data_IF_497649414011
#
_entry.id   IF_497649414011
#
_cell.length_a   1.000
_cell.length_b   1.000
_cell.length_c   1.000
_cell.angle_alpha   90.00
_cell.angle_beta   90.00
_cell.angle_gamma   90.00
#
_symmetry.space_group_name_H-M   'P 1'
#
loop_
_entity.id
_entity.type
_entity.pdbx_description
1 polymer ?
#
# COMPACT_ATOMS: atom_id res chain seq x y z
N UNK A 1 16.78 11.10 13.03
CA UNK A 1 15.51 11.09 12.14
C UNK A 1 14.24 11.45 12.50
N UNK A 2 13.33 12.73 12.30
CA UNK A 2 12.43 13.22 13.28
C UNK A 2 11.45 12.35 12.72
N UNK A 3 10.48 11.48 13.38
CA UNK A 3 9.62 10.54 12.71
C UNK A 3 8.60 10.63 12.06
N UNK A 4 8.21 11.86 11.48
CA UNK A 4 7.61 12.69 10.57
C UNK A 4 7.70 11.96 9.07
N UNK A 5 8.99 11.37 8.57
CA UNK A 5 9.40 10.91 7.35
C UNK A 5 8.83 9.42 7.21
N UNK A 6 8.40 8.78 7.81
CA UNK A 6 8.00 7.40 7.51
C UNK A 6 7.06 7.05 6.57
N UNK A 7 6.15 8.70 6.17
CA UNK A 7 5.38 8.57 5.35
C UNK A 7 5.85 8.74 4.04
N UNK A 8 5.41 7.98 2.95
CA UNK A 8 5.56 8.49 1.77
C UNK A 8 5.01 9.86 1.02
N UNK A 9 5.85 10.66 0.34
CA UNK A 9 5.32 11.50 -0.07
C UNK A 9 5.16 11.90 -1.42
N UNK A 10 4.13 12.50 -2.37
CA UNK A 10 5.03 12.67 -4.24
C UNK A 10 6.60 13.43 -4.21
N UNK A 11 7.20 13.98 -3.32
CA UNK A 11 8.16 14.05 -3.18
C UNK A 11 9.48 12.87 -2.95
N UNK A 12 9.04 12.40 -2.10
CA UNK A 12 9.65 10.69 -1.74
C UNK A 12 9.35 9.77 -3.13
N UNK A 13 8.39 9.38 -3.51
CA UNK A 13 8.00 8.38 -4.49
C UNK A 13 9.26 9.25 -5.81
N UNK A 14 9.39 10.25 -5.92
CA UNK A 14 9.91 10.62 -7.12
C UNK A 14 11.49 10.79 -6.89
N UNK A 15 11.86 11.05 -5.49
CA UNK A 15 13.27 11.28 -5.14
C UNK A 15 13.80 9.88 -5.16
N UNK A 16 12.98 8.83 -4.78
CA UNK A 16 13.69 6.93 -4.68
C UNK A 16 13.45 6.36 -6.43
N UNK A 17 12.28 7.57 -7.15
CA UNK A 17 12.52 6.64 -8.86
C UNK A 17 11.55 5.61 -8.40
N UNK A 18 10.26 5.34 -7.39
CA UNK A 18 9.64 4.68 -7.60
C UNK A 18 8.27 4.32 -8.53
N UNK A 19 8.58 2.95 -8.99
CA UNK A 19 7.51 2.29 -10.28
C UNK A 19 7.38 1.04 -9.59
N UNK A 20 5.74 0.92 -11.16
CA UNK A 20 5.83 -0.44 -11.33
C UNK A 20 6.69 -1.70 -11.71
N UNK A 21 6.43 -2.50 -11.00
CA UNK A 21 7.36 -3.65 -10.79
C UNK A 21 8.48 -4.03 -9.43
N UNK A 22 8.92 -3.05 -8.62
CA UNK A 22 9.27 -2.24 -7.34
C UNK A 22 8.21 -3.35 -6.21
N UNK A 23 9.32 -3.99 -5.67
CA UNK A 23 8.14 -5.09 -4.33
C UNK A 23 8.16 -4.06 -3.11
N UNK A 24 6.36 -4.76 -2.73
CA UNK A 24 6.36 -3.80 -1.49
C UNK A 24 6.10 -5.22 -0.65
N UNK A 25 6.21 -4.02 0.98
CA UNK A 25 5.97 -5.64 1.75
C UNK A 25 4.15 -5.37 2.58
N UNK A 26 3.81 -6.43 2.75
CA UNK A 26 2.05 -5.96 3.15
C UNK A 26 2.58 -6.55 4.62
N UNK A 27 2.03 -5.86 5.66
CA UNK A 27 1.72 -6.91 6.96
C UNK A 27 0.17 -6.64 7.43
N UNK A 28 -0.13 -7.72 7.75
CA UNK A 28 -1.89 -8.36 8.04
C UNK A 28 -2.39 -9.26 9.10
N UNK A 29 -3.01 -9.68 8.83
CA UNK A 29 -3.74 -10.84 9.53
C UNK A 29 -4.94 -11.56 8.98
N UNK A 30 -4.68 -12.08 8.15
CA UNK A 30 -5.47 -12.86 7.14
C UNK A 30 -6.42 -13.76 7.47
N UNK A 31 -7.40 -13.75 7.62
CA UNK A 31 -7.87 -14.39 8.15
C UNK A 31 -8.19 -13.96 10.10
N UNK A 32 -7.76 -13.24 10.15
CA UNK A 32 -7.11 -13.50 11.80
C UNK A 32 -5.95 -14.22 11.80
N UNK A 33 -5.38 -14.62 11.00
CA UNK A 33 -4.32 -15.74 11.87
C UNK A 33 -3.24 -15.01 11.79
N UNK A 34 -2.18 -15.26 12.44
CA UNK A 34 -1.23 -14.83 12.99
C UNK A 34 -0.26 -15.46 12.52
N UNK A 35 1.39 -14.84 12.86
CA UNK A 35 2.59 -15.17 12.60
C UNK A 35 3.45 -16.26 13.41
N UNK A 36 2.67 -16.11 14.69
CA UNK A 36 2.66 -16.70 16.01
C UNK A 36 1.91 -16.27 16.81
N UNK A 37 1.91 -17.06 18.26
CA UNK A 37 0.75 -16.95 19.44
C UNK A 37 0.98 -15.87 20.46
N UNK A 38 2.12 -15.04 19.93
CA UNK A 38 2.17 -13.49 20.27
C UNK A 38 1.56 -12.64 19.98
N UNK A 39 0.68 -12.58 18.77
CA UNK A 39 -0.25 -11.45 18.10
C UNK A 39 0.98 -10.89 17.00
N UNK A 40 1.44 -11.34 16.69
CA UNK A 40 2.21 -10.62 15.34
C UNK A 40 1.71 -10.89 13.75
N UNK A 41 1.68 -10.04 12.94
CA UNK A 41 1.05 -10.00 11.82
C UNK A 41 1.78 -10.75 10.93
N UNK A 42 1.37 -11.32 9.86
CA UNK A 42 2.14 -12.16 8.72
C UNK A 42 2.16 -11.05 7.70
N UNK A 43 3.98 -11.39 7.57
CA UNK A 43 4.35 -10.29 6.66
C UNK A 43 3.90 -11.05 4.64
N UNK A 44 3.92 -10.29 4.38
CA UNK A 44 3.83 -10.90 3.10
C UNK A 44 4.08 -9.73 1.82
N UNK A 45 4.26 -10.10 0.42
CA UNK A 45 5.10 -9.00 -0.54
C UNK A 45 4.28 -9.09 -1.96
N UNK A 46 4.13 -8.12 -2.88
CA UNK A 46 3.49 -7.68 -3.98
C UNK A 46 4.47 -6.93 -4.46
N UNK A 47 4.23 -6.95 -5.83
CA UNK A 47 4.74 -5.83 -6.58
C UNK A 47 3.58 -4.60 -6.99
N UNK A 48 4.31 -3.35 -7.44
CA UNK A 48 3.56 -2.20 -8.11
C UNK A 48 2.87 -2.83 -9.16
N UNK A 49 1.57 -2.60 -9.38
CA UNK A 49 1.19 -2.84 -10.93
C UNK A 49 0.41 -2.01 -11.38
N UNK A 50 0.49 -0.93 -11.15
CA UNK A 50 -0.20 0.32 -11.95
C UNK A 50 0.77 1.82 -11.62
N UNK A 51 0.29 2.22 -12.70
CA UNK A 51 0.94 3.45 -13.41
C UNK A 51 0.09 4.97 -13.58
N UNK A 52 0.00 6.08 -13.59
CA UNK A 52 1.09 6.56 -12.60
C UNK A 52 0.63 6.46 -11.60
N UNK A 53 2.03 6.54 -10.33
CA UNK A 53 1.73 6.99 -8.67
C UNK A 53 1.70 8.07 -8.31
N UNK A 54 2.11 9.02 -9.20
CA UNK A 54 2.09 11.02 -8.99
C UNK A 54 1.26 11.85 -10.08
N UNK A 55 0.97 12.22 -9.62
CA UNK A 55 0.68 13.02 -8.28
C UNK A 55 -0.45 12.39 -7.66
N UNK A 56 -0.42 12.34 -6.19
CA UNK A 56 -0.91 11.60 -5.11
C UNK A 56 -2.36 11.52 -4.95
N UNK A 57 -2.55 12.64 -4.76
CA UNK A 57 -3.89 13.70 -4.79
C UNK A 57 -4.55 13.61 -6.10
N UNK A 58 -3.94 12.94 -7.00
CA UNK A 58 -4.49 12.82 -8.76
C UNK A 58 -4.81 10.94 -8.69
N UNK A 59 -4.14 10.64 -8.13
CA UNK A 59 -4.22 8.93 -8.82
C UNK A 59 -5.06 8.19 -6.85
N UNK A 60 -5.07 8.88 -6.26
CA UNK A 60 -5.29 8.64 -4.63
C UNK A 60 -5.08 6.83 -4.09
N UNK A 61 -5.00 6.61 -5.68
CA UNK A 61 -4.70 4.35 -4.86
C UNK A 61 -3.74 4.33 -6.07
N UNK A 62 -3.11 3.40 -5.74
CA UNK A 62 -2.27 2.40 -6.40
C UNK A 62 -2.86 1.01 -6.51
N UNK A 63 -2.06 0.08 -7.55
CA UNK A 63 -2.68 -1.56 -7.24
C UNK A 63 -1.13 -2.04 -7.18
N UNK A 64 -1.61 -3.23 -6.64
CA UNK A 64 -0.38 -3.72 -6.07
C UNK A 64 -0.89 -5.29 -6.64
N UNK A 65 0.07 -6.01 -7.27
CA UNK A 65 -0.39 -7.60 -7.41
C UNK A 65 0.06 -8.18 -6.19
N UNK A 66 -1.05 -8.08 -5.58
CA UNK A 66 -1.34 -9.11 -3.79
C UNK A 66 -2.43 -9.81 -3.42
N UNK A 67 -2.94 -10.79 -3.74
CA UNK A 67 -3.82 -11.09 -3.19
C UNK A 67 -4.70 -10.74 -1.53
N UNK A 68 -5.78 -10.11 -1.64
CA UNK A 68 -6.36 -9.44 -0.47
C UNK A 68 -7.24 -10.63 0.47
N UNK A 69 -6.85 -10.69 1.35
CA UNK A 69 -7.70 -11.80 2.64
C UNK A 69 -8.40 -10.79 3.03
N UNK A 70 -9.40 -11.42 4.14
CA UNK A 70 -10.22 -10.33 5.02
C UNK A 70 -9.47 -10.58 6.12
N UNK A 71 -9.13 -9.37 6.96
CA UNK A 71 -7.86 -8.72 7.90
C UNK A 71 -6.81 -7.98 7.10
N UNK A 72 -6.78 -8.27 6.00
CA UNK A 72 -5.57 -7.30 5.25
C UNK A 72 -5.81 -5.48 5.48
N UNK A 73 -7.30 -5.35 5.49
CA UNK A 73 -7.91 -3.93 4.85
C UNK A 73 -6.94 -3.39 6.32
N UNK A 74 -6.56 -2.09 6.20
CA UNK A 74 -5.88 -1.66 7.35
C UNK A 74 -4.51 -1.61 7.35
N UNK A 75 -3.54 -2.70 6.61
CA UNK A 75 -2.42 -3.17 7.10
C UNK A 75 -1.53 -1.90 6.45
N UNK A 76 -0.63 -1.85 6.88
CA UNK A 76 0.57 -0.98 6.43
C UNK A 76 1.14 -1.60 5.23
N UNK A 77 1.23 -0.64 3.93
CA UNK A 77 2.22 -1.44 2.86
C UNK A 77 3.55 -0.48 2.67
N UNK A 78 4.56 -1.29 3.31
CA UNK A 78 5.88 -1.05 2.87
C UNK A 78 6.96 -1.16 1.42
N UNK A 79 7.76 0.04 1.79
CA UNK A 79 8.83 0.40 0.36
C UNK A 79 10.34 -0.26 1.63
N UNK A 80 10.53 -1.40 0.84
CA UNK A 80 12.19 -1.53 1.20
C UNK A 80 13.06 -1.93 0.70
N UNK A 81 13.65 -1.54 0.50
CA UNK A 81 15.23 -1.39 -0.76
C UNK A 81 16.46 -1.65 -0.25
N UNK A 82 17.56 -2.20 -0.13
CA UNK A 82 18.81 -2.34 0.16
C UNK A 82 19.42 -2.00 -1.60
N UNK A 83 20.62 -1.32 -1.45
CA UNK A 83 21.18 -0.71 -2.29
C UNK A 83 20.34 -0.09 -3.56
N UNK A 84 19.63 0.49 -3.50
CA UNK A 84 18.80 0.94 -4.79
C UNK A 84 19.65 1.88 -5.73
N UNK A 85 18.92 1.60 -6.73
CA UNK A 85 19.77 2.17 -7.45
C UNK A 85 18.71 3.09 -8.60
N UNK A 86 19.07 4.88 -8.30
CA UNK A 86 18.01 5.72 -8.96
C UNK A 86 19.02 7.34 -8.77
N UNK A 87 18.85 8.10 -9.98
CA UNK A 87 19.26 8.79 -10.21
C UNK A 87 20.62 8.46 -11.33
N UNK A 88 20.62 7.47 -11.67
CA UNK A 88 21.98 6.98 -12.63
C UNK A 88 22.81 6.54 -11.43
N UNK A 89 23.11 6.50 -10.16
CA UNK A 89 23.77 6.26 -9.20
C UNK A 89 23.52 4.57 -8.48
N UNK A 90 24.23 3.77 -7.98
CA UNK A 90 23.95 3.00 -6.93
C UNK A 90 23.88 3.83 -5.66
N UNK A 91 23.02 3.80 -4.84
CA UNK A 91 22.77 4.28 -3.23
C UNK A 91 23.04 3.07 -2.38
N UNK A 92 24.22 2.82 -1.59
CA UNK A 92 24.51 2.07 -0.73
C UNK A 92 23.52 2.37 0.64
N UNK A 93 22.64 1.29 1.17
CA UNK A 93 22.42 1.70 2.10
C UNK A 93 20.83 0.80 2.14
N UNK A 94 19.67 1.21 3.38
CA UNK A 94 18.52 0.89 3.25
C UNK A 94 17.31 2.36 2.98
N UNK A 95 16.85 2.15 2.20
CA UNK A 95 15.61 2.67 1.90
C UNK A 95 14.04 2.58 2.16
N UNK A 96 13.25 2.66 3.34
CA UNK A 96 12.43 2.45 4.05
C UNK A 96 10.99 3.68 4.13
N UNK A 97 10.05 2.87 3.74
CA UNK A 97 8.88 4.16 3.83
C UNK A 97 7.61 3.59 4.19
N UNK A 98 6.27 3.95 4.60
CA UNK A 98 5.19 3.24 4.34
C UNK A 98 4.83 3.95 3.22
N UNK A 99 4.25 3.36 2.11
CA UNK A 99 3.67 3.41 0.50
C UNK A 99 1.98 3.68 0.91
N UNK A 100 1.75 3.45 2.06
CA UNK A 100 0.23 3.20 2.13
C UNK A 100 -0.56 1.95 2.89
N UNK A 101 -1.90 1.99 2.47
CA UNK A 101 -2.44 1.11 3.61
C UNK A 101 -3.61 0.34 2.61
N UNK A 102 -3.54 -0.92 2.94
CA UNK A 102 -4.48 -1.62 2.22
C UNK A 102 -6.20 -1.33 2.40
N UNK A 103 -6.46 -1.24 1.36
CA UNK A 103 -7.81 -0.75 1.22
C UNK A 103 -8.81 -2.13 0.58
N UNK A 104 -8.99 -2.33 -0.09
CA UNK A 104 -9.69 -3.61 -0.71
C UNK A 104 -9.08 -4.43 -2.03
N UNK A 105 -9.62 -5.29 -2.31
CA UNK A 105 -9.50 -6.29 -3.50
C UNK A 105 -10.15 -5.63 -4.83
N UNK A 106 -9.26 -5.58 -5.53
CA UNK A 106 -10.09 -5.03 -6.96
C UNK A 106 -10.69 -6.03 -8.02
N UNK A 107 -11.80 -5.71 -8.07
CA UNK A 107 -12.97 -6.75 -8.56
C UNK A 107 -13.24 -6.15 -9.93
N UNK A 108 -13.45 -6.90 -11.00
CA UNK A 108 -14.35 -6.97 -12.06
C UNK A 108 -15.62 -7.79 -12.31
N UNK A 109 -16.76 -6.57 -13.29
CA UNK A 109 -17.98 -7.40 -13.03
C UNK A 109 -18.19 -7.66 -14.52
N UNK A 110 -18.22 -8.88 -14.89
CA UNK A 110 -18.73 -8.90 -16.19
C UNK A 110 -20.73 -9.63 -16.79
N UNK A 111 -20.68 -8.94 -17.27
CA UNK A 111 -22.62 -8.81 -17.76
C UNK A 111 -22.66 -9.43 -18.71
N UNK A 112 -22.85 -11.08 -18.63
CA UNK A 112 -23.31 -11.81 -19.65
C UNK A 112 -24.49 -11.75 -20.34
N UNK A 113 -24.77 -11.36 -21.07
CA UNK A 113 -26.68 -10.76 -21.91
C UNK A 113 -26.83 -12.27 -22.74
N UNK A 114 -28.14 -13.51 -22.21
CA UNK A 114 -28.64 -13.97 -23.22
C UNK A 114 -29.92 -13.77 -23.40
N UNK A 115 -30.63 -14.33 -24.37
CA UNK A 115 -31.87 -13.78 -24.81
C UNK A 115 -32.88 -14.00 -23.42
N UNK A 116 -33.03 -14.41 -22.57
CA UNK A 116 -33.67 -14.57 -21.36
C UNK A 116 -33.66 -14.36 -19.98
N UNK A 117 -32.05 -13.92 -20.14
CA UNK A 117 -31.24 -13.47 -18.97
C UNK A 117 -30.33 -12.95 -18.73
N UNK A 118 -30.15 -12.00 -17.79
CA UNK A 118 -28.68 -10.95 -18.25
C UNK A 118 -28.22 -11.60 -16.45
N UNK A 119 -26.51 -12.39 -16.65
CA UNK A 119 -25.99 -12.44 -15.57
C UNK A 119 -25.19 -11.63 -14.57
N UNK A 120 -24.95 -11.45 -13.61
CA UNK A 120 -23.50 -10.27 -13.43
C UNK A 120 -22.79 -11.34 -12.73
N UNK A 121 -21.46 -11.72 -13.63
CA UNK A 121 -20.19 -12.62 -12.55
C UNK A 121 -19.06 -11.49 -12.31
N UNK A 122 -18.59 -11.92 -10.90
CA UNK A 122 -17.79 -10.87 -10.01
C UNK A 122 -16.43 -11.60 -10.36
N UNK A 123 -15.47 -11.27 -11.19
CA UNK A 123 -14.03 -11.45 -11.15
C UNK A 123 -12.88 -11.04 -10.01
N UNK A 124 -12.83 -11.58 -8.98
CA UNK A 124 -11.38 -11.16 -8.58
C UNK A 124 -9.99 -11.09 -9.34
N UNK A 125 -9.24 -10.01 -8.93
CA UNK A 125 -8.00 -9.75 -10.14
C UNK A 125 -7.00 -10.29 -9.17
N UNK A 126 -7.00 -10.84 -7.48
CA UNK A 126 -5.50 -10.81 -7.17
C UNK A 126 -5.21 -9.23 -7.12
N UNK A 127 -5.84 -8.26 -6.89
CA UNK A 127 -5.04 -6.95 -7.02
C UNK A 127 -5.40 -6.37 -5.72
N UNK A 128 -4.16 -5.82 -5.23
CA UNK A 128 -4.88 -4.74 -3.87
C UNK A 128 -5.04 -3.59 -4.39
N UNK A 129 -5.98 -3.04 -4.01
CA UNK A 129 -6.18 -1.70 -4.02
C UNK A 129 -5.62 -0.78 -3.03
N UNK A 130 -4.45 0.15 -2.78
CA UNK A 130 -4.18 0.95 -1.89
C UNK A 130 -3.77 2.32 -2.01
N UNK A 131 -4.17 2.66 -0.52
CA UNK A 131 -4.78 4.04 -0.82
C UNK A 131 -2.92 5.11 -0.14
N UNK A 132 -2.85 5.45 -0.98
CA UNK A 132 -1.56 6.42 -0.55
C UNK A 132 -1.72 6.53 1.03
N UNK A 133 0.27 6.84 1.29
CA UNK A 133 0.41 7.60 2.60
C UNK A 133 -0.01 8.86 2.78
N UNK A 134 -0.04 9.53 1.84
CA UNK A 134 -0.04 11.20 1.90
C UNK A 134 -1.23 11.44 2.25
N UNK A 135 -2.25 10.73 2.12
CA UNK A 135 -3.54 11.02 3.05
C UNK A 135 -3.58 10.75 4.02
N UNK A 136 -2.98 9.68 4.74
CA UNK A 136 -2.78 9.11 5.88
C UNK A 136 -1.78 10.31 6.65
N UNK A 137 -1.09 11.13 6.07
CA UNK A 137 0.16 11.89 6.90
C UNK A 137 -0.71 13.39 6.78
N UNK A 138 -1.51 13.85 5.52
CA UNK A 138 -3.20 14.78 5.89
C UNK A 138 -3.50 15.09 7.02
N UNK A 139 -4.22 13.32 7.27
CA UNK A 139 -4.91 13.36 8.15
C UNK A 139 -4.69 13.53 9.59
N UNK A 140 -3.58 13.04 9.80
CA UNK A 140 -2.67 12.97 11.05
C UNK A 140 -2.46 14.62 11.52
N UNK A 141 -2.16 15.31 10.34
CA UNK A 141 -1.85 17.21 10.65
C UNK A 141 -3.19 17.52 10.81
N UNK A 142 -4.40 16.93 10.84
CA UNK A 142 -5.55 17.39 11.34
C UNK A 142 -6.11 17.06 12.70
N UNK A 143 -5.13 16.17 13.16
CA UNK A 143 -5.10 15.61 14.34
C UNK A 143 -5.01 16.77 15.89
N UNK A 144 -6.12 17.04 17.02
CA UNK A 144 -5.34 17.77 17.62
C UNK A 144 -3.76 17.18 18.35
N UNK A 145 -3.61 18.20 19.18
CA UNK A 145 -1.65 18.03 19.47
C UNK A 145 -1.80 16.96 20.56
N UNK A 146 -1.14 15.52 20.74
CA UNK A 146 -1.23 14.96 21.68
C UNK A 146 -0.66 15.38 22.78
N UNK A 147 -1.93 16.05 24.20
CA UNK A 147 -1.40 16.22 25.64
C UNK A 147 0.38 15.62 26.10
N UNK A 148 1.11 16.71 26.34
CA UNK A 148 2.21 16.12 26.80
C UNK A 148 2.07 15.67 28.77
N UNK A 149 2.27 14.42 28.76
CA UNK A 149 1.95 13.96 29.62
C UNK A 149 3.20 14.61 30.93
N UNK A 150 2.36 15.27 31.47
CA UNK A 150 3.76 15.64 32.51
C UNK A 150 3.82 14.76 33.47
N UNK A 151 5.13 14.78 33.67
CA UNK A 151 6.13 13.59 34.67
C UNK A 151 5.37 13.49 36.22
#
# INVERSE_FOLDING_TARGET
>A
MTSTNLLATDKVLEEFQVHPGDQLLVLGFPYGAEANEAGFPILRSGRIASYPLTPTRATKTFLLDFEVFQGNSGGPVLFYAENRVYSGTTHIGTVQFIMGLVSEEKAVTERVKSLSETVERKHRLSLAVIIHSSFVADLIKTLPPIPKETP
#
